data_IF_112820393697
#
_entry.id   IF_112820393697
#
_cell.length_a   1.000
_cell.length_b   1.000
_cell.length_c   1.000
_cell.angle_alpha   90.00
_cell.angle_beta   90.00
_cell.angle_gamma   90.00
#
_symmetry.space_group_name_H-M   'P 1'
#
loop_
_entity.id
_entity.type
_entity.pdbx_description
1 polymer ?
#
# COMPACT_ATOMS: atom_id res chain seq x y z
N UNK A 1 5.40 -0.36 19.95
CA UNK A 1 4.58 0.60 18.89
C UNK A 1 3.92 0.09 17.76
N UNK A 2 2.86 0.44 17.26
CA UNK A 2 2.62 -0.16 15.89
C UNK A 2 2.98 0.56 15.21
N UNK A 3 3.19 0.03 13.54
CA UNK A 3 3.87 0.01 12.54
C UNK A 3 2.59 0.90 12.12
N UNK A 4 2.63 1.99 11.06
CA UNK A 4 1.85 2.64 10.88
C UNK A 4 1.63 1.78 9.50
N UNK A 5 0.23 1.57 8.51
CA UNK A 5 0.11 0.78 7.55
C UNK A 5 -0.46 1.76 6.60
N UNK A 6 -0.14 1.73 5.09
CA UNK A 6 -0.76 2.02 4.14
C UNK A 6 -1.35 1.22 2.78
N UNK A 7 -2.74 1.31 2.33
CA UNK A 7 -3.27 0.42 1.41
C UNK A 7 -3.34 1.22 0.43
N UNK A 8 -2.35 0.98 -0.82
CA UNK A 8 -2.91 1.85 -1.67
C UNK A 8 -3.35 0.56 -2.80
N UNK A 9 -4.75 1.29 -3.23
CA UNK A 9 -5.49 0.44 -4.70
C UNK A 9 -5.28 1.57 -5.72
N UNK A 10 -4.09 0.88 -6.82
CA UNK A 10 -3.85 1.56 -7.90
C UNK A 10 -2.81 0.54 -8.99
N UNK A 11 -3.45 0.98 -10.33
CA UNK A 11 -3.29 -0.35 -11.39
C UNK A 11 -1.96 -0.12 -11.78
N UNK A 12 -1.21 1.25 -11.61
CA UNK A 12 -0.22 1.92 -12.45
C UNK A 12 0.79 1.51 -11.63
N UNK A 13 2.14 0.62 -11.49
CA UNK A 13 3.27 -0.08 -11.20
C UNK A 13 4.15 1.36 -11.10
N UNK A 14 3.44 2.47 -11.53
CA UNK A 14 4.21 3.60 -11.45
C UNK A 14 3.99 4.41 -9.99
N UNK A 15 2.78 4.32 -10.34
CA UNK A 15 2.07 5.42 -8.86
C UNK A 15 3.12 4.52 -7.75
N UNK A 16 2.29 3.21 -7.68
CA UNK A 16 2.69 2.02 -6.30
C UNK A 16 4.56 2.86 -6.35
N UNK A 17 5.29 2.90 -6.91
CA UNK A 17 6.87 2.76 -7.03
C UNK A 17 6.65 4.07 -6.38
N UNK A 18 6.14 4.59 -6.61
CA UNK A 18 6.21 6.57 -6.17
C UNK A 18 6.11 7.00 -4.68
N UNK A 19 4.87 6.15 -4.47
CA UNK A 19 4.08 6.00 -3.03
C UNK A 19 5.25 5.51 -2.19
N UNK A 20 5.27 4.19 -2.51
CA UNK A 20 6.51 3.42 -2.07
C UNK A 20 7.77 3.89 -1.40
N UNK A 21 8.39 4.64 -2.41
CA UNK A 21 9.47 6.19 -2.50
C UNK A 21 9.26 6.86 -1.22
N UNK A 22 8.41 7.46 -1.36
CA UNK A 22 7.32 8.19 -1.04
C UNK A 22 7.32 8.45 0.65
N UNK A 23 7.41 7.12 1.24
CA UNK A 23 6.96 7.07 2.23
C UNK A 23 8.17 6.29 3.32
N UNK A 24 9.31 5.12 2.33
CA UNK A 24 9.80 4.66 2.65
C UNK A 24 11.17 5.34 4.52
N UNK A 25 11.14 6.60 3.94
CA UNK A 25 11.98 7.06 5.48
C UNK A 25 10.93 7.22 6.58
N UNK A 26 9.70 6.97 6.31
CA UNK A 26 8.48 7.54 7.54
C UNK A 26 8.23 6.42 8.22
N UNK A 27 8.78 5.13 7.94
CA UNK A 27 8.44 4.03 8.95
C UNK A 27 7.15 2.89 8.85
N UNK A 28 6.46 4.24 7.40
CA UNK A 28 5.02 3.49 6.83
C UNK A 28 5.30 2.25 5.87
N UNK A 29 4.43 1.11 6.80
CA UNK A 29 4.30 0.06 5.84
C UNK A 29 3.26 0.29 4.73
N UNK A 30 4.29 0.64 3.69
CA UNK A 30 2.87 0.51 2.16
C UNK A 30 2.88 -0.92 1.63
N UNK A 31 1.80 -0.62 1.12
CA UNK A 31 0.70 -2.17 0.87
C UNK A 31 -0.04 -1.88 -0.52
N UNK A 32 0.68 -2.36 -1.67
CA UNK A 32 0.01 -1.94 -2.79
C UNK A 32 -1.15 -3.31 -3.42
N UNK A 33 -2.14 -2.73 -3.73
CA UNK A 33 -2.90 -3.56 -4.24
C UNK A 33 -3.45 -2.97 -5.89
N UNK A 34 -3.11 -4.23 -7.11
CA UNK A 34 -3.46 -3.56 -8.57
C UNK A 34 -4.77 -3.14 -8.87
N UNK A 35 -6.09 -3.52 -8.41
CA UNK A 35 -7.06 -3.03 -8.10
C UNK A 35 -8.06 -3.16 -6.82
N UNK A 36 -9.87 -2.82 -7.15
CA UNK A 36 -10.40 -3.22 -5.68
C UNK A 36 -10.53 -4.46 -5.22
N UNK A 37 -10.59 -5.62 -6.08
CA UNK A 37 -10.50 -6.96 -5.38
C UNK A 37 -9.28 -7.31 -4.25
N UNK A 38 -8.21 -7.16 -4.62
CA UNK A 38 -7.20 -7.40 -4.93
C UNK A 38 -6.71 -6.56 -3.11
N UNK A 39 -7.34 -5.16 -3.45
CA UNK A 39 -7.35 -4.11 -2.21
C UNK A 39 -8.25 -4.40 -1.06
N UNK A 40 -9.79 -5.27 -1.41
CA UNK A 40 -10.67 -5.40 -0.55
C UNK A 40 -10.14 -6.83 0.14
N UNK A 41 -9.73 -8.10 -0.29
CA UNK A 41 -8.75 -9.00 0.20
C UNK A 41 -7.81 -8.83 1.11
N UNK A 42 -7.07 -7.99 0.76
CA UNK A 42 -6.08 -7.56 2.18
C UNK A 42 -6.39 -6.77 3.19
N UNK A 43 -7.49 -5.90 2.67
CA UNK A 43 -8.14 -5.60 4.20
C UNK A 43 -8.84 -6.15 5.31
N UNK A 44 -9.50 -7.41 4.39
CA UNK A 44 -9.82 -8.16 5.36
C UNK A 44 -9.29 -9.37 5.49
N UNK A 45 -8.61 -9.60 5.02
CA UNK A 45 -7.21 -11.14 5.27
C UNK A 45 -6.21 -10.37 6.78
N UNK A 46 -6.12 -9.14 7.18
CA UNK A 46 -5.82 -8.33 8.34
C UNK A 46 -6.77 -8.41 9.49
#
# INVERSE_FOLDING_TARGET
MSKRKLLLADDSITIQKVVNLTFADEGIDVITAGDGDIAYEKITSE
#
